data_IF_843258917727
#
_entry.id   IF_843258917727
#
_cell.length_a   1.000
_cell.length_b   1.000
_cell.length_c   1.000
_cell.angle_alpha   90.00
_cell.angle_beta   90.00
_cell.angle_gamma   90.00
#
_symmetry.space_group_name_H-M   'P 1'
#
loop_
_entity.id
_entity.type
_entity.pdbx_description
1 polymer ?
#
# COMPACT_ATOMS: atom_id res chain seq x y z
N UNK A 1 30.91 -61.73 -7.33
CA UNK A 1 31.51 -59.98 -6.90
C UNK A 1 30.86 -58.90 -6.62
N UNK A 2 29.27 -59.02 -7.43
CA UNK A 2 28.75 -58.05 -7.09
C UNK A 2 27.42 -58.14 -5.94
N UNK A 3 27.06 -59.36 -5.64
CA UNK A 3 26.56 -59.41 -4.60
C UNK A 3 26.78 -59.61 -3.04
N UNK A 4 28.35 -59.73 -2.84
CA UNK A 4 28.75 -59.29 -1.63
C UNK A 4 29.69 -57.81 -1.31
N UNK A 5 29.84 -57.40 -2.34
CA UNK A 5 29.57 -55.74 -2.14
C UNK A 5 28.19 -55.10 -2.14
N UNK A 6 27.30 -55.33 -2.00
CA UNK A 6 26.12 -54.99 -2.06
C UNK A 6 25.15 -55.42 -0.61
N UNK A 7 25.60 -56.66 0.31
CA UNK A 7 25.78 -57.13 1.54
C UNK A 7 26.48 -56.72 2.18
N UNK A 8 27.83 -56.61 1.98
CA UNK A 8 29.05 -56.02 2.94
C UNK A 8 28.91 -54.44 2.75
N UNK A 9 28.42 -53.81 2.02
CA UNK A 9 28.94 -52.40 1.53
C UNK A 9 29.30 -51.27 2.65
N UNK A 10 28.09 -51.27 3.81
CA UNK A 10 28.12 -50.79 4.84
C UNK A 10 29.62 -50.86 5.76
N UNK A 11 29.32 -52.11 5.79
CA UNK A 11 30.75 -53.07 6.53
C UNK A 11 32.19 -52.69 5.66
N UNK A 12 32.10 -52.31 4.49
CA UNK A 12 33.61 -51.86 3.43
C UNK A 12 33.92 -50.80 3.98
N UNK A 13 32.42 -49.97 4.16
CA UNK A 13 32.34 -48.47 4.47
C UNK A 13 33.45 -47.62 5.60
N UNK A 14 32.75 -48.67 6.50
CA UNK A 14 33.16 -48.66 7.93
C UNK A 14 34.18 -48.91 7.89
N UNK A 15 35.11 -49.91 7.79
CA UNK A 15 35.90 -50.40 7.61
C UNK A 15 37.22 -49.45 6.72
N UNK A 16 36.42 -48.75 5.79
CA UNK A 16 37.56 -47.49 5.36
C UNK A 16 37.76 -46.38 6.29
N UNK A 17 37.03 -45.93 6.31
CA UNK A 17 36.69 -44.75 7.60
C UNK A 17 37.34 -45.11 8.61
N UNK A 18 37.41 -46.65 9.38
CA UNK A 18 38.40 -46.74 10.28
C UNK A 18 40.05 -47.00 10.01
N UNK A 19 40.47 -47.27 8.55
CA UNK A 19 41.73 -47.24 8.56
C UNK A 19 41.85 -46.22 8.24
N UNK A 20 41.24 -44.93 7.33
CA UNK A 20 41.80 -43.56 7.22
C UNK A 20 41.68 -43.06 8.68
N UNK A 21 40.90 -43.30 9.84
CA UNK A 21 41.34 -42.81 11.11
C UNK A 21 42.35 -43.67 11.62
N UNK A 22 43.31 -44.42 11.67
CA UNK A 22 44.08 -44.90 11.83
C UNK A 22 45.12 -44.45 11.38
N UNK A 23 45.30 -44.36 9.73
CA UNK A 23 46.59 -43.42 9.36
C UNK A 23 46.70 -42.17 9.35
N UNK A 24 45.27 -41.61 9.45
CA UNK A 24 45.52 -40.54 10.23
C UNK A 24 45.97 -40.10 11.55
N UNK A 25 45.33 -40.90 12.69
CA UNK A 25 46.44 -41.13 13.47
C UNK A 25 47.78 -41.45 14.28
N UNK A 26 48.17 -42.35 13.30
CA UNK A 26 49.27 -42.70 12.91
C UNK A 26 50.67 -41.91 12.76
N UNK A 27 49.36 -40.94 11.68
CA UNK A 27 50.70 -39.51 10.99
C UNK A 27 50.91 -38.63 11.93
N UNK A 28 49.80 -38.62 13.03
CA UNK A 28 50.07 -37.50 13.73
C UNK A 28 50.66 -38.00 15.00
N UNK A 29 51.10 -39.07 15.21
CA UNK A 29 52.22 -39.85 15.99
C UNK A 29 53.43 -39.97 15.87
N UNK A 30 53.92 -39.69 15.16
CA UNK A 30 54.93 -40.01 14.23
C UNK A 30 55.92 -38.99 13.93
N UNK A 31 55.40 -38.14 14.34
CA UNK A 31 56.28 -36.67 13.83
C UNK A 31 57.76 -36.57 13.68
N UNK A 32 57.80 -36.64 12.19
CA UNK A 32 59.04 -36.44 11.52
C UNK A 32 58.63 -35.41 10.30
N UNK A 33 59.75 -34.53 10.61
CA UNK A 33 60.20 -33.69 9.07
C UNK A 33 60.41 -34.76 7.88
N UNK A 34 59.59 -34.53 6.77
CA UNK A 34 60.18 -34.50 5.10
C UNK A 34 59.09 -35.49 4.46
N UNK A 35 58.38 -34.68 3.82
CA UNK A 35 56.88 -35.23 2.96
C UNK A 35 57.18 -36.12 1.96
N UNK A 36 57.25 -37.75 2.09
CA UNK A 36 56.80 -37.67 0.48
C UNK A 36 55.29 -38.12 0.31
N UNK A 37 54.80 -38.10 1.58
CA UNK A 37 52.70 -38.58 2.03
C UNK A 37 51.74 -37.26 2.00
N UNK A 38 52.59 -36.06 1.81
CA UNK A 38 51.40 -34.66 1.91
C UNK A 38 50.87 -34.87 0.09
N UNK A 39 51.83 -35.35 -0.55
CA UNK A 39 50.93 -35.71 -1.81
C UNK A 39 49.60 -36.51 -2.47
N UNK A 40 50.04 -37.90 -1.34
CA UNK A 40 48.82 -39.09 -1.33
C UNK A 40 48.19 -38.81 -0.46
N UNK A 41 47.99 -37.55 0.94
CA UNK A 41 46.86 -37.40 1.70
C UNK A 41 46.00 -36.04 0.76
N UNK A 42 46.66 -35.30 -0.16
CA UNK A 42 45.65 -34.46 -1.07
C UNK A 42 45.42 -35.22 -1.94
N UNK A 43 45.95 -36.14 -2.55
CA UNK A 43 44.86 -36.60 -3.56
C UNK A 43 43.36 -37.43 -3.13
N UNK A 44 43.69 -38.02 -1.61
CA UNK A 44 42.62 -38.97 -1.60
C UNK A 44 41.54 -37.92 -0.33
N UNK A 45 41.78 -36.71 -0.30
CA UNK A 45 41.50 -35.80 0.65
C UNK A 45 40.54 -34.71 -0.36
N UNK A 46 41.21 -34.74 -1.82
CA UNK A 46 40.43 -33.80 -2.82
C UNK A 46 39.30 -34.49 -3.15
N UNK A 47 39.16 -35.80 -3.63
CA UNK A 47 37.70 -36.06 -3.93
C UNK A 47 36.66 -36.24 -2.91
N UNK A 48 37.14 -36.41 -1.26
CA UNK A 48 36.19 -36.87 -0.36
C UNK A 48 35.35 -35.48 -0.19
N UNK A 49 36.54 -34.21 0.20
CA UNK A 49 36.24 -32.78 0.20
C UNK A 49 35.09 -32.60 -0.91
N UNK A 50 35.73 -32.74 -2.56
CA UNK A 50 34.56 -32.54 -3.56
C UNK A 50 33.13 -33.13 -2.86
N UNK A 51 33.06 -34.37 -2.48
CA UNK A 51 32.30 -35.67 -2.59
C UNK A 51 30.97 -34.61 -1.23
N UNK A 52 31.50 -34.33 -0.25
CA UNK A 52 30.61 -33.99 0.94
C UNK A 52 30.00 -32.44 0.15
N UNK A 53 30.67 -31.56 -0.56
CA UNK A 53 30.78 -30.60 -0.79
C UNK A 53 29.26 -30.76 -2.17
N UNK A 54 29.70 -31.33 -2.34
CA UNK A 54 28.51 -31.86 -3.83
C UNK A 54 27.11 -32.23 -3.03
N UNK A 55 27.21 -33.05 -1.60
CA UNK A 55 26.32 -33.60 -1.60
C UNK A 55 25.68 -32.41 -0.50
N UNK A 56 26.43 -31.78 0.08
CA UNK A 56 25.84 -30.28 0.92
C UNK A 56 25.11 -29.38 0.13
N UNK A 57 26.02 -29.21 -1.04
CA UNK A 57 24.92 -28.28 -1.60
C UNK A 57 23.98 -28.92 -2.79
N UNK A 58 23.90 -30.31 -2.48
CA UNK A 58 22.30 -30.46 -3.25
C UNK A 58 21.35 -30.82 -2.36
N UNK A 59 21.63 -31.03 -1.08
CA UNK A 59 20.90 -31.04 0.17
C UNK A 59 20.16 -29.39 0.23
N UNK A 60 21.05 -28.38 0.62
CA UNK A 60 20.68 -26.94 0.25
C UNK A 60 19.68 -26.55 -0.58
N UNK A 61 20.16 -27.18 -1.81
CA UNK A 61 19.35 -26.46 -3.16
C UNK A 61 18.08 -27.14 -3.12
N UNK A 62 17.74 -28.45 -2.99
CA UNK A 62 16.40 -29.50 -2.85
C UNK A 62 15.73 -28.89 -1.91
N UNK A 63 16.36 -28.44 -0.44
CA UNK A 63 15.81 -28.10 0.99
C UNK A 63 15.32 -26.79 0.39
N UNK A 64 15.81 -25.49 -0.21
CA UNK A 64 15.54 -24.17 -0.49
C UNK A 64 14.07 -24.51 -1.45
N UNK A 65 14.00 -25.46 -2.67
CA UNK A 65 13.37 -25.54 -3.55
C UNK A 65 12.44 -25.98 -3.34
N UNK A 66 12.57 -26.68 -2.24
CA UNK A 66 10.93 -27.31 -1.30
C UNK A 66 10.38 -26.47 -0.30
N UNK A 67 11.17 -25.70 0.21
CA UNK A 67 10.44 -24.84 1.07
C UNK A 67 9.93 -23.54 0.02
N UNK A 68 10.71 -23.12 -1.06
CA UNK A 68 9.66 -22.28 -2.01
C UNK A 68 8.46 -22.42 -2.21
N UNK A 69 8.59 -23.61 -2.93
CA UNK A 69 7.34 -23.93 -3.06
C UNK A 69 5.96 -24.27 -2.03
N UNK A 70 6.04 -24.69 -0.76
CA UNK A 70 5.60 -24.66 -0.42
C UNK A 70 5.03 -23.33 0.15
N UNK A 71 5.96 -22.18 0.11
CA UNK A 71 5.56 -20.67 0.75
C UNK A 71 4.40 -20.52 -0.64
N UNK A 72 4.82 -20.87 -1.99
CA UNK A 72 4.33 -19.88 -3.10
C UNK A 72 2.93 -20.86 -2.83
N UNK A 73 3.05 -21.89 -2.35
CA UNK A 73 1.23 -22.88 -2.67
C UNK A 73 0.63 -21.85 -1.50
N UNK A 74 1.54 -22.27 -0.40
CA UNK A 74 0.61 -21.11 0.48
C UNK A 74 0.28 -19.81 0.25
N UNK A 75 0.73 -19.23 -0.48
CA UNK A 75 0.70 -17.88 -0.93
C UNK A 75 -0.10 -17.64 -1.79
N UNK A 76 -0.58 -19.03 -2.77
CA UNK A 76 -1.21 -19.04 -3.90
C UNK A 76 -2.86 -19.64 -3.08
N UNK A 77 -2.53 -20.05 -2.55
CA UNK A 77 -4.32 -20.32 -1.57
C UNK A 77 -4.64 -19.41 -0.95
N UNK A 78 -3.89 -18.23 -0.15
CA UNK A 78 -3.92 -17.04 0.48
C UNK A 78 -5.03 -16.28 -0.67
N UNK A 79 -3.90 -16.07 -1.61
CA UNK A 79 -4.39 -14.97 -2.60
C UNK A 79 -5.55 -15.79 -3.62
N UNK A 80 -5.74 -17.15 -3.86
CA UNK A 80 -7.76 -17.44 -4.31
C UNK A 80 -8.80 -17.10 -3.09
N UNK A 81 -8.18 -17.21 -1.85
CA UNK A 81 -9.07 -16.89 -1.24
C UNK A 81 -9.66 -15.63 -0.72
N UNK A 82 -8.28 -14.46 -1.14
CA UNK A 82 -8.72 -12.98 -1.07
C UNK A 82 -9.40 -12.74 -2.45
N UNK A 83 -9.44 -13.34 -3.25
CA UNK A 83 -9.60 -13.63 -5.10
C UNK A 83 -11.37 -13.73 -4.42
N UNK A 84 -11.99 -14.71 -3.67
CA UNK A 84 -12.96 -15.52 -3.65
C UNK A 84 -13.66 -14.26 -2.66
N UNK A 85 -12.85 -13.79 -1.98
CA UNK A 85 -13.96 -12.90 -1.11
C UNK A 85 -14.12 -11.75 -1.64
N UNK A 86 -13.10 -11.56 -2.30
CA UNK A 86 -13.28 -9.78 -3.09
C UNK A 86 -14.36 -9.93 -4.29
N UNK A 87 -14.59 -11.29 -4.78
CA UNK A 87 -15.62 -11.51 -5.72
C UNK A 87 -17.57 -11.85 -5.16
N UNK A 88 -16.98 -12.25 -3.96
CA UNK A 88 -18.33 -12.23 -3.24
C UNK A 88 -18.29 -10.96 -2.29
N UNK A 89 -17.67 -9.95 -2.43
CA UNK A 89 -17.85 -8.47 -1.78
C UNK A 89 -18.49 -8.18 -3.02
N UNK A 90 -17.66 -8.22 -4.62
CA UNK A 90 -18.16 -7.79 -5.57
C UNK A 90 -19.64 -8.36 -5.65
N UNK A 91 -19.95 -9.12 -5.63
CA UNK A 91 -21.53 -9.60 -6.37
C UNK A 91 -22.51 -9.11 -5.22
N UNK A 92 -22.23 -8.86 -4.14
CA UNK A 92 -23.03 -8.21 -2.64
C UNK A 92 -22.95 -6.68 -3.23
N UNK A 93 -22.53 -6.18 -3.47
CA UNK A 93 -22.30 -4.34 -3.83
C UNK A 93 -22.75 -4.38 -5.51
N UNK A 94 -22.83 -5.39 -6.26
CA UNK A 94 -23.48 -4.88 -7.69
C UNK A 94 -24.99 -5.38 -7.80
N UNK A 95 -25.26 -6.86 -6.40
CA UNK A 95 -26.94 -6.58 -5.87
C UNK A 95 -27.54 -5.32 -5.55
N UNK A 96 -26.86 -4.73 -4.34
CA UNK A 96 -27.03 -3.80 -3.55
C UNK A 96 -27.14 -2.45 -4.75
N UNK A 97 -26.31 -2.32 -5.80
CA UNK A 97 -26.20 -1.73 -6.44
C UNK A 97 -27.80 -1.28 -7.41
N UNK A 98 -28.04 -2.75 -7.85
CA UNK A 98 -29.44 -3.27 -8.55
C UNK A 98 -30.69 -2.54 -7.83
N UNK A 99 -30.60 -2.70 -6.88
CA UNK A 99 -31.36 -2.25 -5.58
C UNK A 99 -32.07 -1.17 -5.41
N UNK A 100 -30.87 -0.70 -5.23
CA UNK A 100 -31.09 1.01 -5.35
C UNK A 100 -31.07 1.73 -6.22
N UNK A 101 -30.62 1.52 -7.63
CA UNK A 101 -31.42 1.54 -9.03
C UNK A 101 -33.03 1.24 -8.70
N UNK A 102 -33.40 0.94 -8.56
CA UNK A 102 -34.49 0.04 -8.51
C UNK A 102 -35.35 0.51 -7.77
N UNK A 103 -35.03 0.53 -6.41
CA UNK A 103 -35.67 2.20 -5.45
C UNK A 103 -35.53 3.17 -5.95
N UNK A 104 -34.68 3.63 -6.60
CA UNK A 104 -34.32 4.80 -7.35
C UNK A 104 -35.62 5.24 -8.50
N UNK A 105 -35.55 4.22 -8.92
CA UNK A 105 -36.56 4.23 -9.97
C UNK A 105 -38.44 4.02 -9.69
N UNK A 106 -38.67 3.16 -8.72
CA UNK A 106 -39.67 3.21 -7.58
C UNK A 106 -39.70 4.46 -7.34
N UNK A 107 -39.19 5.48 -6.77
CA UNK A 107 -39.24 6.83 -6.13
C UNK A 107 -39.34 8.00 -6.89
N UNK A 108 -38.81 7.80 -8.35
CA UNK A 108 -38.97 8.99 -9.59
C UNK A 108 -37.35 9.57 -8.79
N UNK A 109 -36.84 8.98 -8.18
CA UNK A 109 -35.70 9.77 -7.88
C UNK A 109 -34.21 9.38 -9.29
N UNK A 110 -34.07 11.01 -9.59
CA UNK A 110 -32.82 10.71 -10.63
C UNK A 110 -31.67 10.38 -10.21
N UNK A 111 -30.76 9.07 -10.83
CA UNK A 111 -29.79 8.60 -10.44
C UNK A 111 -28.93 9.37 -10.47
N UNK A 112 -28.01 9.32 -9.49
CA UNK A 112 -26.70 9.73 -8.86
C UNK A 112 -25.51 9.17 -9.64
N UNK A 113 -25.55 9.89 -10.93
CA UNK A 113 -24.16 9.66 -11.73
C UNK A 113 -23.43 10.89 -11.47
N UNK A 114 -22.03 10.44 -11.11
CA UNK A 114 -21.10 10.79 -10.98
C UNK A 114 -20.79 11.54 -12.73
N UNK A 115 -21.35 12.66 -13.26
CA UNK A 115 -21.01 12.93 -14.38
C UNK A 115 -20.31 14.11 -14.22
N UNK A 116 -18.69 13.93 -14.64
CA UNK A 116 -17.53 14.93 -14.59
C UNK A 116 -17.62 15.11 -15.69
N UNK A 117 -18.25 15.94 -16.38
CA UNK A 117 -18.28 16.18 -17.72
C UNK A 117 -16.75 16.58 -18.39
N UNK A 118 -15.87 17.56 -18.11
CA UNK A 118 -14.58 17.97 -17.98
C UNK A 118 -13.11 17.65 -17.20
N UNK A 119 -12.16 16.44 -17.94
CA UNK A 119 -11.23 16.21 -16.93
C UNK A 119 -9.92 16.89 -17.55
N UNK A 120 -9.45 17.62 -17.03
CA UNK A 120 -7.71 17.70 -17.48
C UNK A 120 -6.69 17.17 -16.68
N UNK A 121 -5.96 16.62 -17.48
CA UNK A 121 -4.59 15.89 -16.50
C UNK A 121 -3.56 17.10 -16.44
N UNK A 122 -3.35 17.32 -15.37
CA UNK A 122 -1.64 17.64 -15.40
C UNK A 122 -0.20 17.11 -14.33
N UNK A 123 0.62 17.77 -14.54
CA UNK A 123 1.47 17.22 -13.75
C UNK A 123 1.82 18.19 -12.74
N UNK A 124 2.72 17.56 -11.48
CA UNK A 124 2.97 18.79 -10.18
C UNK A 124 4.75 18.89 -10.84
N UNK A 125 4.40 20.79 -11.06
CA UNK A 125 5.58 21.11 -11.12
C UNK A 125 6.42 21.15 -9.84
N UNK A 126 6.24 21.75 -8.99
CA UNK A 126 6.66 22.68 -7.85
C UNK A 126 5.40 22.11 -6.79
N UNK A 127 6.23 22.18 -5.43
CA UNK A 127 5.41 21.72 -4.08
C UNK A 127 5.85 23.10 -3.10
N UNK A 128 5.18 23.07 -2.41
CA UNK A 128 5.69 24.48 -1.35
C UNK A 128 4.52 24.35 0.13
N UNK A 129 5.21 23.31 0.60
CA UNK A 129 5.37 23.03 2.50
C UNK A 129 5.68 23.89 3.12
N UNK A 130 5.12 24.88 3.93
CA UNK A 130 5.18 26.04 5.11
C UNK A 130 4.57 25.56 5.98
N UNK A 131 4.67 26.06 6.93
CA UNK A 131 4.72 26.59 8.30
C UNK A 131 2.81 26.96 8.61
N UNK A 132 2.25 27.04 7.22
CA UNK A 132 1.27 28.04 7.19
C UNK A 132 0.77 28.13 5.62
N UNK A 133 1.33 27.09 4.91
CA UNK A 133 1.04 27.02 3.54
C UNK A 133 1.16 25.47 3.28
N UNK A 134 -0.19 24.97 2.35
CA UNK A 134 0.06 23.48 1.55
C UNK A 134 -0.70 23.54 0.20
N UNK A 135 0.37 23.68 -0.70
CA UNK A 135 0.19 24.01 -2.23
C UNK A 135 0.78 23.26 -3.05
N UNK A 136 0.39 22.86 -4.31
CA UNK A 136 1.04 22.84 -5.46
C UNK A 136 0.98 23.43 -6.66
N UNK A 137 1.70 23.47 -7.22
CA UNK A 137 1.71 24.15 -8.78
C UNK A 137 1.83 23.11 -9.96
N UNK A 138 1.20 22.77 -10.54
CA UNK A 138 0.40 22.68 -12.01
C UNK A 138 0.84 22.85 -13.10
N UNK A 139 1.05 21.78 -14.06
CA UNK A 139 1.62 22.25 -15.62
C UNK A 139 0.76 22.63 -16.16
N UNK A 140 -0.85 23.12 -15.94
CA UNK A 140 -1.97 23.17 -16.34
C UNK A 140 -2.61 25.11 -16.06
N UNK A 141 -3.17 25.27 -16.68
CA UNK A 141 -3.96 26.86 -16.77
C UNK A 141 -5.04 27.52 -17.44
N UNK A 142 -5.36 28.26 -17.25
CA UNK A 142 -6.45 28.98 -17.95
C UNK A 142 -6.32 28.89 -19.80
N UNK A 143 -5.24 28.53 -20.22
CA UNK A 143 -5.21 28.27 -21.80
C UNK A 143 -5.31 26.89 -22.03
N UNK A 144 -5.73 25.86 -20.74
CA UNK A 144 -6.73 24.53 -20.76
C UNK A 144 -7.78 24.62 -20.17
N UNK A 145 -8.33 25.68 -19.89
CA UNK A 145 -9.68 26.21 -19.56
C UNK A 145 -9.64 25.74 -17.86
N UNK A 146 -8.20 25.64 -17.07
CA UNK A 146 -8.61 25.66 -15.80
C UNK A 146 -9.18 26.99 -15.02
N UNK A 147 -9.70 26.94 -13.99
CA UNK A 147 -10.69 28.07 -13.65
C UNK A 147 -10.37 27.79 -11.78
N UNK A 148 -10.17 29.35 -11.17
CA UNK A 148 -10.32 28.89 -9.84
C UNK A 148 -11.61 28.41 -8.77
N UNK A 149 -11.34 27.50 -8.16
CA UNK A 149 -12.13 26.74 -7.37
C UNK A 149 -12.63 24.95 -8.48
N UNK A 150 -11.67 24.75 -9.26
CA UNK A 150 -11.75 23.87 -9.90
C UNK A 150 -10.98 22.68 -9.05
N UNK A 151 -12.09 21.12 -8.99
CA UNK A 151 -11.24 20.73 -7.71
C UNK A 151 -10.10 19.60 -8.08
N UNK A 152 -9.59 19.24 -7.49
CA UNK A 152 -7.99 18.20 -7.97
C UNK A 152 -8.34 17.09 -7.29
N UNK A 153 -7.99 16.19 -8.16
CA UNK A 153 -7.94 14.32 -7.43
C UNK A 153 -6.83 14.35 -7.88
N UNK A 154 -6.35 12.87 -7.42
CA UNK A 154 -5.10 11.70 -7.53
C UNK A 154 -6.03 10.56 -8.81
N UNK A 155 -5.24 9.95 -9.45
CA UNK A 155 -5.11 8.79 -9.94
C UNK A 155 -6.46 7.83 -9.69
N UNK A 156 -6.68 7.53 -8.15
CA UNK A 156 -7.59 6.99 -7.20
C UNK A 156 -8.80 7.72 -7.43
N UNK A 157 -9.29 8.83 -7.79
CA UNK A 157 -9.80 9.92 -6.96
C UNK A 157 -10.16 10.15 -5.89
N UNK A 158 -8.98 10.45 -5.24
CA UNK A 158 -9.36 10.46 -3.76
C UNK A 158 -9.19 12.77 -4.13
N UNK A 159 -9.51 13.26 -2.66
CA UNK A 159 -9.41 14.55 -3.11
C UNK A 159 -7.85 15.52 -2.82
N UNK A 160 -7.37 15.70 -3.70
CA UNK A 160 -6.03 16.39 -3.40
C UNK A 160 -6.43 17.87 -2.90
N UNK A 161 -6.70 18.81 -3.84
CA UNK A 161 -7.41 20.35 -3.34
C UNK A 161 -8.12 20.83 -4.70
N UNK A 162 -7.74 22.04 -3.73
CA UNK A 162 -8.44 23.23 -5.23
C UNK A 162 -8.02 23.96 -6.21
N UNK A 163 -8.06 24.37 -6.78
CA UNK A 163 -7.31 25.54 -7.42
C UNK A 163 -7.68 26.94 -7.20
N UNK A 164 -6.11 27.40 -6.33
CA UNK A 164 -6.66 28.72 -5.95
C UNK A 164 -5.89 29.72 -6.17
N UNK A 165 -5.38 29.78 -7.42
CA UNK A 165 -5.03 30.68 -8.75
C UNK A 165 -4.23 29.93 -9.60
N UNK A 166 -4.54 30.83 -10.70
CA UNK A 166 -4.76 30.29 -12.43
C UNK A 166 -4.01 31.66 -13.49
N UNK A 167 -2.53 30.93 -13.57
CA UNK A 167 -1.58 31.45 -14.39
C UNK A 167 -2.35 31.35 -16.21
N UNK A 168 -1.83 31.32 -16.95
CA UNK A 168 -1.72 31.10 -18.48
C UNK A 168 -1.07 29.53 -18.72
N UNK A 169 -0.33 28.83 -18.15
CA UNK A 169 -0.08 27.63 -18.44
C UNK A 169 0.61 26.64 -16.85
N UNK A 170 -0.29 26.98 -15.70
CA UNK A 170 -0.26 27.15 -14.73
C UNK A 170 -0.78 27.36 -13.86
N UNK A 171 -1.05 26.28 -12.77
CA UNK A 171 -2.28 26.41 -11.81
C UNK A 171 -1.65 26.32 -9.81
N UNK A 172 -1.96 27.11 -9.07
CA UNK A 172 -1.59 27.35 -7.69
C UNK A 172 -2.88 26.12 -7.67
N UNK A 173 -2.71 24.85 -6.74
CA UNK A 173 -3.56 24.46 -5.81
C UNK A 173 -3.51 24.22 -4.35
N UNK A 174 -4.45 24.37 -3.58
CA UNK A 174 -4.63 24.51 -2.32
C UNK A 174 -4.71 23.25 -1.75
N UNK A 175 -3.94 22.56 -0.62
CA UNK A 175 -4.37 21.28 -0.77
C UNK A 175 -5.46 21.21 0.85
N UNK A 176 -5.71 19.97 0.87
CA UNK A 176 -7.30 19.39 1.43
C UNK A 176 -6.78 19.75 3.12
N UNK A 177 -5.25 19.51 3.33
CA UNK A 177 -4.80 20.16 4.65
C UNK A 177 -4.02 21.07 4.66
N UNK A 178 -4.13 22.21 3.84
CA UNK A 178 -3.87 23.71 3.98
C UNK A 178 -4.90 24.22 5.07
N UNK A 179 -4.27 24.91 5.61
CA UNK A 179 -5.19 25.80 7.13
C UNK A 179 -5.92 26.44 6.52
N UNK A 180 -6.26 27.24 5.07
CA UNK A 180 -7.34 27.87 5.00
C UNK A 180 -8.19 26.92 4.10
N UNK A 181 -8.19 25.59 4.19
CA UNK A 181 -8.89 24.73 3.51
C UNK A 181 -10.32 24.71 4.24
N UNK A 182 -11.32 24.89 3.73
CA UNK A 182 -12.57 23.97 4.52
C UNK A 182 -13.77 23.79 3.43
N UNK A 183 -14.28 22.51 3.79
CA UNK A 183 -15.10 21.96 2.41
C UNK A 183 -15.73 21.53 3.08
N UNK A 184 -17.22 20.97 2.82
CA UNK A 184 -18.08 20.22 3.29
C UNK A 184 -17.89 18.68 3.26
N UNK A 185 -18.06 18.11 4.28
CA UNK A 185 -17.56 16.21 4.72
C UNK A 185 -18.72 15.61 5.30
N UNK A 186 -18.61 14.18 5.10
CA UNK A 186 -19.71 13.51 5.45
C UNK A 186 -18.94 12.08 5.84
N UNK A 187 -19.06 11.23 6.82
CA UNK A 187 -18.98 9.88 6.99
C UNK A 187 -19.47 8.83 6.32
N UNK A 188 -19.27 8.37 5.43
CA UNK A 188 -19.64 7.38 4.36
C UNK A 188 -20.74 6.66 5.32
N UNK A 189 -20.23 5.76 6.45
CA UNK A 189 -21.05 4.54 6.92
C UNK A 189 -22.17 5.15 7.55
N UNK A 190 -22.14 6.32 8.64
CA UNK A 190 -23.34 7.13 9.09
C UNK A 190 -23.60 8.22 8.24
N UNK A 191 -23.41 8.70 7.27
CA UNK A 191 -24.10 9.73 6.30
C UNK A 191 -24.39 11.11 6.76
N UNK A 192 -23.11 11.11 8.21
CA UNK A 192 -23.59 12.39 8.88
C UNK A 192 -22.60 13.50 8.23
N UNK A 193 -23.25 14.60 7.81
CA UNK A 193 -22.62 15.64 7.87
C UNK A 193 -21.82 16.20 8.67
N UNK A 194 -20.22 16.73 8.24
CA UNK A 194 -19.61 17.27 9.15
C UNK A 194 -18.52 18.54 7.87
N UNK A 195 -17.67 19.05 8.65
CA UNK A 195 -16.79 19.66 7.96
C UNK A 195 -15.49 19.61 8.46
N UNK A 196 -14.83 19.58 6.73
CA UNK A 196 -13.28 18.94 6.87
C UNK A 196 -12.76 20.37 6.80
N UNK A 197 -11.67 20.55 7.28
CA UNK A 197 -11.06 21.67 7.62
C UNK A 197 -9.25 21.38 7.90
N UNK A 198 -8.41 22.67 7.07
CA UNK A 198 -7.19 22.17 7.57
C UNK A 198 -6.96 22.52 9.28
N UNK A 199 -5.84 22.34 9.70
CA UNK A 199 -5.55 23.12 11.01
C UNK A 199 -4.15 22.74 10.44
N UNK A 200 -3.61 24.52 11.41
CA UNK A 200 -2.35 24.56 11.30
C UNK A 200 -1.64 23.31 12.47
N UNK A 201 -1.72 22.98 13.64
CA UNK A 201 -1.29 22.14 14.25
C UNK A 201 -1.02 21.01 13.60
N UNK A 202 -2.11 20.44 13.10
CA UNK A 202 -2.08 19.02 12.48
C UNK A 202 -1.54 18.60 11.06
N UNK A 203 -1.35 20.09 10.13
CA UNK A 203 -0.47 20.13 8.89
C UNK A 203 0.72 19.62 8.92
N UNK A 204 1.37 19.91 9.58
CA UNK A 204 2.42 19.24 9.95
C UNK A 204 3.14 17.95 10.01
N UNK A 205 1.78 17.39 10.78
CA UNK A 205 1.54 15.69 10.24
C UNK A 205 0.99 15.05 9.12
N UNK A 206 0.59 16.16 8.25
CA UNK A 206 0.13 15.47 6.76
C UNK A 206 -1.69 15.50 7.21
N UNK A 207 -1.99 15.43 8.10
CA UNK A 207 -3.12 14.99 8.44
C UNK A 207 -4.87 16.59 8.64
N UNK A 208 -5.81 16.18 8.98
CA UNK A 208 -6.61 17.52 8.64
C UNK A 208 -7.26 17.44 9.91
N UNK A 209 -8.76 17.75 9.77
CA UNK A 209 -9.97 17.84 11.25
C UNK A 209 -11.08 18.03 10.15
N UNK A 210 -11.85 17.12 10.94
CA UNK A 210 -13.09 16.68 10.55
C UNK A 210 -14.47 17.39 11.80
N UNK A 211 -15.03 18.45 11.90
CA UNK A 211 -15.47 19.26 13.00
C UNK A 211 -17.06 19.09 12.95
N UNK A 212 -17.99 19.58 13.60
CA UNK A 212 -19.56 20.00 13.68
C UNK A 212 -20.15 18.14 13.77
N UNK A 213 -19.44 17.42 14.02
CA UNK A 213 -19.72 16.04 14.28
C UNK A 213 -21.07 15.81 14.74
N UNK A 214 -22.08 15.13 13.93
CA UNK A 214 -23.32 14.85 14.23
C UNK A 214 -23.68 14.27 15.54
N UNK A 215 -23.98 14.46 16.82
CA UNK A 215 -24.26 14.09 18.09
C UNK A 215 -25.27 12.46 17.74
N UNK A 216 -24.45 11.58 19.14
CA UNK A 216 -24.67 10.47 18.84
C UNK A 216 -24.51 9.48 18.08
N UNK A 217 -23.43 10.26 16.80
CA UNK A 217 -23.35 9.36 15.56
C UNK A 217 -21.89 8.31 16.39
N UNK A 218 -22.05 6.94 16.53
CA UNK A 218 -20.65 6.51 16.74
C UNK A 218 -19.48 6.57 15.64
N UNK A 219 -18.73 7.71 15.43
CA UNK A 219 -17.40 7.90 14.95
C UNK A 219 -16.19 6.38 15.53
N UNK A 220 -15.86 5.79 14.26
CA UNK A 220 -14.48 4.91 14.66
C UNK A 220 -14.04 4.93 13.83
N UNK A 221 -12.52 5.06 14.34
CA UNK A 221 -11.40 4.78 13.56
C UNK A 221 -11.31 3.78 12.29
N UNK A 222 -10.67 4.29 11.01
CA UNK A 222 -11.16 3.65 10.39
C UNK A 222 -12.23 4.09 9.58
N UNK A 223 -13.39 5.05 9.92
CA UNK A 223 -14.54 5.51 8.97
C UNK A 223 -14.04 6.20 7.75
N UNK A 224 -14.48 5.89 6.82
CA UNK A 224 -14.41 6.80 5.07
C UNK A 224 -15.04 7.98 5.62
N UNK A 225 -14.13 9.12 4.96
CA UNK A 225 -14.82 10.23 5.21
C UNK A 225 -14.17 10.72 3.47
N UNK A 226 -15.41 11.42 2.90
CA UNK A 226 -15.99 11.81 1.70
C UNK A 226 -16.93 13.30 1.61
N UNK A 227 -16.36 13.95 0.24
CA UNK A 227 -17.16 14.92 0.44
C UNK A 227 -18.54 15.65 0.12
N UNK A 228 -19.19 16.23 0.33
CA UNK A 228 -20.71 15.98 0.54
C UNK A 228 -21.58 16.34 -0.39
N UNK A 229 -20.44 17.35 -1.39
CA UNK A 229 -21.36 18.45 -2.27
C UNK A 229 -21.62 19.05 -1.80
N UNK A 230 -22.02 19.92 -0.95
CA UNK A 230 -22.25 21.14 0.03
C UNK A 230 -22.03 22.03 -0.62
N UNK A 231 -22.25 23.04 -0.89
CA UNK A 231 -21.29 24.84 -1.04
C UNK A 231 -21.17 24.57 -2.26
N UNK A 232 -21.22 23.81 -3.25
CA UNK A 232 -20.65 23.87 -4.70
C UNK A 232 -19.71 23.89 -5.27
N UNK A 233 -18.43 23.64 -4.39
CA UNK A 233 -16.67 23.95 -5.33
C UNK A 233 -16.96 22.25 -5.10
N UNK A 234 -16.85 21.37 -5.01
CA UNK A 234 -16.37 20.48 -4.57
C UNK A 234 -17.20 19.22 -4.98
N UNK A 235 -17.40 18.28 -6.02
CA UNK A 235 -18.58 16.95 -6.40
C UNK A 235 -18.35 15.95 -5.35
N UNK A 236 -19.86 15.90 -5.36
CA UNK A 236 -20.12 14.57 -4.32
C UNK A 236 -19.31 13.56 -4.10
N UNK A 237 -18.83 12.72 -3.27
CA UNK A 237 -18.46 11.55 -2.82
C UNK A 237 -16.97 11.46 -3.00
N UNK A 238 -15.86 12.65 -3.30
CA UNK A 238 -14.38 12.12 -3.25
C UNK A 238 -14.51 11.69 -2.13
N UNK A 239 -12.98 10.71 -2.40
CA UNK A 239 -12.31 10.65 -0.72
C UNK A 239 -11.48 11.55 -0.50
N UNK A 240 -11.29 12.01 1.06
CA UNK A 240 -10.57 12.88 1.38
C UNK A 240 -9.96 11.92 2.28
N UNK A 241 -10.24 10.81 3.29
CA UNK A 241 -9.21 10.29 3.97
C UNK A 241 -10.14 9.20 5.23
N UNK A 242 -9.74 8.69 5.79
CA UNK A 242 -10.03 8.01 7.43
C UNK A 242 -9.73 9.00 8.49
N UNK A 243 -10.85 8.29 9.74
CA UNK A 243 -10.47 8.70 10.61
C UNK A 243 -9.58 8.14 11.26
N UNK A 244 -8.81 8.50 11.73
CA UNK A 244 -7.61 8.21 12.74
C UNK A 244 -8.22 8.10 14.39
N UNK A 245 -8.46 9.13 14.91
CA UNK A 245 -8.93 9.18 16.07
C UNK A 245 -10.01 10.24 16.24
N UNK A 246 -10.65 10.20 17.46
CA UNK A 246 -12.03 11.45 17.43
C UNK A 246 -11.09 12.18 18.86
N UNK A 247 -11.17 13.22 19.28
CA UNK A 247 -10.30 14.37 20.03
C UNK A 247 -11.24 14.72 20.90
N UNK A 248 -11.50 15.28 22.01
CA UNK A 248 -11.87 16.63 22.50
C UNK A 248 -11.14 18.16 22.23
N UNK A 249 -11.87 18.75 21.47
CA UNK A 249 -11.21 20.45 21.65
C UNK A 249 -10.81 21.17 23.27
N UNK A 250 -9.72 22.24 23.53
CA UNK A 250 -9.68 22.82 24.02
C UNK A 250 -10.35 23.19 25.53
N UNK A 251 -11.83 23.26 25.08
CA UNK A 251 -12.93 23.45 25.46
C UNK A 251 -13.58 22.57 26.28
N UNK A 252 -13.51 21.52 26.25
CA UNK A 252 -13.51 20.00 26.46
C UNK A 252 -15.07 19.94 25.97
N UNK A 253 -15.98 20.57 24.98
CA UNK A 253 -17.00 20.87 25.02
C UNK A 253 -17.70 20.24 23.82
N UNK A 254 -16.48 20.81 22.77
CA UNK A 254 -16.96 19.97 20.96
C UNK A 254 -15.79 18.52 20.84
N UNK A 255 -16.22 17.58 20.12
CA UNK A 255 -15.34 16.59 19.60
C UNK A 255 -15.36 17.12 18.36
N UNK A 256 -13.99 16.51 17.99
CA UNK A 256 -13.49 16.44 16.84
C UNK A 256 -12.74 15.06 16.24
N UNK A 257 -12.77 14.96 14.67
CA UNK A 257 -11.73 13.72 14.25
C UNK A 257 -10.80 14.48 13.70
N UNK A 258 -9.48 13.68 13.91
CA UNK A 258 -8.59 13.73 13.42
C UNK A 258 -8.81 12.95 12.03
N UNK A 259 -8.23 13.07 11.17
CA UNK A 259 -8.34 12.54 9.70
C UNK A 259 -6.95 12.57 8.52
N UNK A 260 -6.57 11.27 8.52
CA UNK A 260 -5.74 11.33 7.53
C UNK A 260 -5.62 10.98 6.10
N UNK A 261 -5.51 11.83 5.01
CA UNK A 261 -5.19 12.13 4.01
C UNK A 261 -5.41 10.63 3.03
N UNK A 262 -6.05 9.72 2.26
CA UNK A 262 -5.92 8.79 1.46
C UNK A 262 -5.00 8.88 0.52
N UNK A 263 -4.50 10.35 0.30
CA UNK A 263 -3.79 10.70 -1.22
C UNK A 263 -2.80 10.90 -0.61
N UNK A 264 -1.43 10.28 -0.89
CA UNK A 264 0.03 10.84 -0.67
C UNK A 264 0.02 11.96 -1.43
N UNK A 265 0.28 12.89 -0.69
CA UNK A 265 0.24 14.48 -0.99
C UNK A 265 2.21 15.05 -1.11
N UNK A 266 2.65 13.88 -0.74
CA UNK A 266 4.41 14.27 -0.56
C UNK A 266 4.63 13.59 -2.21
N UNK A 267 4.60 12.82 -2.80
CA UNK A 267 4.29 11.93 -3.76
C UNK A 267 3.73 12.03 -5.01
N UNK A 268 2.76 12.69 -4.98
CA UNK A 268 1.75 12.89 -6.13
C UNK A 268 2.78 13.53 -7.30
N UNK A 269 2.76 12.95 -8.60
CA UNK A 269 3.54 13.48 -9.78
C UNK A 269 2.20 14.03 -10.53
N UNK A 270 1.11 13.51 -11.00
CA UNK A 270 0.08 13.93 -11.90
C UNK A 270 -1.10 13.45 -11.16
N UNK A 271 -1.72 14.60 -11.49
CA UNK A 271 -3.54 15.04 -10.70
C UNK A 271 -4.00 14.98 -11.91
N UNK A 272 -5.64 14.92 -11.98
CA UNK A 272 -6.68 15.39 -12.43
C UNK A 272 -7.21 16.17 -12.02
N UNK A 273 -8.02 17.80 -12.44
CA UNK A 273 -8.31 18.58 -12.79
C UNK A 273 -9.77 18.39 -12.79
N UNK A 274 -11.09 18.98 -11.92
CA UNK A 274 -12.22 18.32 -12.62
C UNK A 274 -12.78 20.21 -12.82
N UNK A 275 -13.25 20.08 -14.00
CA UNK A 275 -13.52 21.71 -14.40
C UNK A 275 -14.58 21.94 -14.52
N UNK A 276 -15.50 21.04 -14.29
CA UNK A 276 -17.20 20.96 -14.44
C UNK A 276 -17.68 19.27 -13.56
N UNK A 277 -18.89 19.89 -12.98
CA UNK A 277 -19.66 18.81 -12.23
C UNK A 277 -21.24 19.10 -12.08
N UNK A 278 -21.93 18.15 -11.81
CA UNK A 278 -23.35 18.47 -11.37
C UNK A 278 -23.48 18.45 -10.06
N UNK A 279 -23.85 19.66 -9.99
CA UNK A 279 -23.88 20.11 -8.16
C UNK A 279 -25.20 19.63 -7.85
N UNK A 280 -25.67 18.58 -6.79
CA UNK A 280 -26.27 17.47 -6.16
C UNK A 280 -27.06 18.59 -5.12
N UNK A 281 -28.52 19.43 -5.63
CA UNK A 281 -29.10 20.02 -4.66
C UNK A 281 -29.55 18.92 -3.18
#
# INVERSE_FOLDING_TARGET
MKDFFRRNGLLILIAAILLALVTAVVSALLGGTADPFSNLANILTTPVRNGINAVVNWTEEKYSDAFEQEQLKQENEELKKRVSELEEKEREYEAALQENERLRNVLELRPKERSFDELESAMVTARETSNWASTLTLSKGSAQGVEVDDTVVDEYWNLVGVVAEVGENWCTVRTLIDSDTELGGQITRTGGAAILEGDLALMGDGKLKLTFLPENSQHMSGDLVTTSGRGGVYPSGLVAGRVEEVRTDASGINEYAVIVPETDLDNLKQVFIIKDFTIVE
#
